data_IF_816819685702
#
_entry.id   IF_816819685702
#
_cell.length_a   1.000
_cell.length_b   1.000
_cell.length_c   1.000
_cell.angle_alpha   90.00
_cell.angle_beta   90.00
_cell.angle_gamma   90.00
#
_symmetry.space_group_name_H-M   'P 1'
#
loop_
_entity.id
_entity.type
_entity.pdbx_description
1 polymer ?
#
# COMPACT_ATOMS: atom_id res chain seq x y z
N UNK A 1 -21.71 -28.73 37.32
CA UNK A 1 -22.42 -27.51 36.98
C UNK A 1 -21.81 -26.65 36.00
N UNK A 2 -22.07 -26.76 34.66
CA UNK A 2 -21.37 -26.50 33.68
C UNK A 2 -21.11 -24.84 33.73
N UNK A 3 -20.17 -24.91 34.07
CA UNK A 3 -19.56 -23.37 33.73
C UNK A 3 -19.82 -22.57 32.55
N UNK A 4 -20.43 -21.66 31.81
CA UNK A 4 -21.03 -21.26 30.93
C UNK A 4 -20.17 -20.48 30.41
N UNK A 5 -18.65 -20.19 30.61
CA UNK A 5 -17.79 -19.50 29.98
C UNK A 5 -15.93 -20.75 29.19
N UNK A 6 -15.59 -19.94 28.36
CA UNK A 6 -14.62 -20.38 27.57
C UNK A 6 -13.81 -21.15 28.14
N UNK A 7 -13.06 -22.27 27.66
CA UNK A 7 -11.69 -22.40 28.42
C UNK A 7 -10.46 -21.77 28.31
N UNK A 8 -9.51 -21.93 28.40
CA UNK A 8 -8.39 -20.68 28.28
C UNK A 8 -8.35 -21.17 26.80
N UNK A 9 -8.16 -22.18 26.56
CA UNK A 9 -7.62 -23.05 25.30
C UNK A 9 -8.75 -22.47 23.89
N UNK A 10 -9.83 -22.81 24.29
CA UNK A 10 -10.74 -21.61 23.47
C UNK A 10 -11.00 -20.18 23.03
N UNK A 11 -10.56 -19.73 24.25
CA UNK A 11 -10.27 -18.46 24.46
C UNK A 11 -9.05 -18.02 23.17
N UNK A 12 -7.97 -18.65 23.54
CA UNK A 12 -6.94 -18.59 22.86
C UNK A 12 -6.83 -19.06 21.30
N UNK A 13 -7.74 -19.70 20.98
CA UNK A 13 -8.43 -20.32 19.47
C UNK A 13 -9.24 -18.59 19.33
N UNK A 14 -10.33 -18.55 20.11
CA UNK A 14 -10.94 -17.53 19.29
C UNK A 14 -9.81 -16.07 19.30
N UNK A 15 -9.19 -15.63 20.10
CA UNK A 15 -8.11 -14.61 20.16
C UNK A 15 -7.38 -14.69 18.74
N UNK A 16 -6.78 -16.13 18.59
CA UNK A 16 -5.46 -16.25 17.42
C UNK A 16 -6.22 -15.87 16.19
N UNK A 17 -8.06 -16.01 15.70
CA UNK A 17 -8.30 -16.06 14.64
C UNK A 17 -8.94 -14.62 14.70
N UNK A 18 -9.27 -14.07 15.61
CA UNK A 18 -10.07 -12.60 15.30
C UNK A 18 -8.15 -11.84 15.17
N UNK A 19 -7.38 -12.06 15.64
CA UNK A 19 -6.35 -11.94 15.42
C UNK A 19 -5.79 -11.75 13.46
N UNK A 20 -5.70 -12.68 13.94
CA UNK A 20 -5.33 -13.21 12.27
C UNK A 20 -6.17 -13.04 11.02
N UNK A 21 -7.31 -12.31 11.28
CA UNK A 21 -9.01 -12.08 10.81
C UNK A 21 -8.14 -10.05 10.34
N UNK A 22 -7.94 -9.70 11.50
CA UNK A 22 -7.72 -8.68 11.39
C UNK A 22 -6.84 -7.85 11.01
N UNK A 23 -5.79 -8.65 11.12
CA UNK A 23 -4.19 -8.48 10.51
C UNK A 23 -4.55 -8.27 8.72
N UNK A 24 -5.01 -9.75 8.59
CA UNK A 24 -4.96 -10.11 7.19
C UNK A 24 -5.66 -9.00 6.22
N UNK A 25 -6.97 -7.95 7.08
CA UNK A 25 -7.71 -7.32 6.33
C UNK A 25 -6.90 -5.86 6.17
N UNK A 26 -6.10 -5.54 7.33
CA UNK A 26 -5.09 -4.68 7.73
C UNK A 26 -4.52 -4.28 6.69
N UNK A 27 -3.72 -5.76 6.21
CA UNK A 27 -2.54 -5.99 5.36
C UNK A 27 -3.10 -5.66 3.97
N UNK A 28 -4.54 -6.31 3.51
CA UNK A 28 -5.30 -6.09 2.27
C UNK A 28 -5.54 -4.47 2.23
N UNK A 29 -5.79 -3.90 3.45
CA UNK A 29 -6.40 -2.59 2.69
C UNK A 29 -5.07 -1.28 2.60
N UNK A 30 -4.20 -2.11 3.35
CA UNK A 30 -2.73 -1.20 3.62
C UNK A 30 -2.25 -1.31 2.06
N UNK A 31 -2.60 -2.98 1.25
CA UNK A 31 -2.22 -2.81 0.30
C UNK A 31 -2.80 -2.23 -1.06
N UNK A 32 -4.00 -2.47 -0.73
CA UNK A 32 -5.05 -1.32 -1.72
C UNK A 32 -4.66 0.03 -2.00
N UNK A 33 -4.71 0.55 -0.50
CA UNK A 33 -4.57 2.00 -0.92
C UNK A 33 -2.74 2.37 -1.20
N UNK A 34 -2.09 1.30 -1.13
CA UNK A 34 -0.99 1.51 -1.13
C UNK A 34 -0.72 1.67 -3.32
N UNK A 35 -1.45 0.55 -3.58
CA UNK A 35 -1.93 0.77 -5.36
C UNK A 35 -2.88 1.75 -5.79
N UNK A 36 -3.53 2.19 -4.88
CA UNK A 36 -3.93 3.52 -5.46
C UNK A 36 -3.40 4.73 -5.03
N UNK A 37 -2.75 4.81 -4.50
CA UNK A 37 -1.57 6.08 -4.24
C UNK A 37 -0.71 5.55 -6.14
N UNK A 38 -0.40 4.61 -5.72
CA UNK A 38 0.21 4.52 -6.68
C UNK A 38 0.02 5.23 -8.26
N UNK A 39 -1.58 4.38 -8.39
CA UNK A 39 -2.28 4.61 -9.90
C UNK A 39 -2.90 6.33 -10.23
N UNK A 40 -3.03 6.83 -8.63
CA UNK A 40 -3.03 8.30 -8.80
C UNK A 40 -1.50 9.02 -9.22
N UNK A 41 -0.84 8.79 -8.86
CA UNK A 41 0.86 9.26 -9.01
C UNK A 41 1.00 8.72 -10.77
N UNK A 42 0.70 7.55 -10.88
CA UNK A 42 0.47 7.20 -12.59
C UNK A 42 0.25 8.22 -13.47
N UNK A 43 -1.17 8.22 -12.92
CA UNK A 43 -1.76 9.59 -14.10
C UNK A 43 -1.38 10.99 -13.78
N UNK A 44 -1.10 10.81 -12.47
CA UNK A 44 -0.42 12.61 -12.86
C UNK A 44 1.02 12.64 -13.19
N UNK A 45 1.69 11.26 -13.62
CA UNK A 45 2.97 11.38 -14.25
C UNK A 45 2.67 12.08 -16.02
N UNK A 46 1.41 11.01 -16.38
CA UNK A 46 0.92 11.25 -17.57
C UNK A 46 -0.12 12.40 -18.38
N UNK A 47 -0.03 13.15 -17.18
CA UNK A 47 -0.77 14.39 -17.15
C UNK A 47 0.64 15.50 -17.37
N UNK A 48 1.10 15.28 -16.52
CA UNK A 48 2.51 16.00 -16.57
C UNK A 48 3.84 15.73 -17.74
N UNK A 49 3.38 14.76 -18.52
CA UNK A 49 4.19 14.42 -19.48
C UNK A 49 3.53 15.05 -21.05
N UNK A 50 1.56 15.65 -20.48
CA UNK A 50 0.71 16.37 -21.61
C UNK A 50 1.32 17.41 -21.50
N UNK A 51 1.55 18.26 -20.70
CA UNK A 51 1.91 19.41 -20.36
C UNK A 51 3.37 19.50 -20.73
N UNK A 52 4.47 19.25 -20.65
CA UNK A 52 5.55 18.57 -21.16
C UNK A 52 5.40 19.22 -22.54
N UNK A 53 4.57 18.47 -23.08
CA UNK A 53 4.69 18.08 -24.75
C UNK A 53 3.99 19.71 -25.36
N UNK A 54 2.91 20.15 -24.47
CA UNK A 54 2.48 21.48 -24.47
C UNK A 54 3.43 22.55 -24.35
N UNK A 55 4.67 22.64 -24.25
CA UNK A 55 5.65 23.40 -24.26
C UNK A 55 6.38 23.63 -25.72
N UNK A 56 6.19 22.34 -26.23
CA UNK A 56 6.89 22.27 -28.13
C UNK A 56 5.90 22.94 -28.85
N UNK A 57 4.77 23.22 -28.42
CA UNK A 57 3.72 23.42 -28.92
C UNK A 57 3.75 25.07 -29.51
N UNK A 58 3.76 25.51 -31.28
CA UNK A 58 3.71 26.44 -31.88
C UNK A 58 2.92 27.38 -31.91
N UNK A 59 2.52 28.18 -31.18
CA UNK A 59 1.35 29.34 -31.32
C UNK A 59 0.68 29.33 -32.35
N UNK A 60 -0.40 29.62 -33.18
CA UNK A 60 -0.42 30.15 -34.32
C UNK A 60 0.29 31.69 -34.41
N UNK A 61 0.75 32.13 -35.99
CA UNK A 61 1.17 33.22 -35.93
C UNK A 61 3.03 33.56 -35.42
N UNK A 62 3.04 32.22 -35.05
CA UNK A 62 4.65 32.76 -34.58
C UNK A 62 5.59 31.84 -35.28
N UNK A 63 6.98 32.27 -36.07
CA UNK A 63 7.78 31.68 -37.04
C UNK A 63 8.71 30.75 -36.05
N UNK A 64 8.30 30.15 -34.78
CA UNK A 64 9.35 29.46 -34.08
C UNK A 64 9.10 28.20 -34.05
N UNK A 65 10.30 27.53 -34.27
CA UNK A 65 10.41 26.04 -34.03
C UNK A 65 9.99 25.64 -32.97
N UNK A 66 9.62 24.29 -32.50
CA UNK A 66 9.35 23.51 -31.42
C UNK A 66 10.33 23.43 -30.28
N UNK A 67 11.36 23.90 -30.34
CA UNK A 67 13.09 24.03 -29.76
C UNK A 67 12.83 25.28 -29.34
N UNK A 68 12.33 26.40 -30.04
CA UNK A 68 12.61 27.94 -29.59
C UNK A 68 11.17 27.94 -28.97
N UNK A 69 10.39 27.10 -29.04
CA UNK A 69 9.05 27.42 -27.91
C UNK A 69 9.29 26.73 -26.38
N UNK A 70 10.23 25.32 -26.50
CA UNK A 70 10.55 25.10 -25.43
C UNK A 70 11.35 25.85 -24.47
N UNK A 71 12.60 26.25 -25.43
CA UNK A 71 13.48 27.55 -24.76
C UNK A 71 12.93 28.15 -23.53
N UNK A 72 11.44 29.32 -24.77
CA UNK A 72 10.86 30.27 -23.93
C UNK A 72 9.81 29.93 -22.82
N UNK A 73 9.54 28.61 -23.02
CA UNK A 73 8.81 27.98 -21.70
C UNK A 73 10.26 28.08 -20.49
N UNK A 74 11.09 27.49 -20.71
CA UNK A 74 12.09 27.27 -19.58
C UNK A 74 12.56 28.30 -19.49
N UNK A 75 13.02 29.58 -20.11
CA UNK A 75 13.04 30.60 -19.70
C UNK A 75 12.39 31.69 -18.63
N UNK A 76 10.97 31.06 -18.70
CA UNK A 76 9.80 31.77 -17.91
C UNK A 76 10.17 30.79 -16.86
N UNK A 77 11.00 29.67 -16.60
CA UNK A 77 10.80 28.90 -15.42
C UNK A 77 10.06 27.63 -15.74
N UNK A 78 9.36 27.38 -16.78
CA UNK A 78 8.70 26.11 -17.22
C UNK A 78 9.16 25.19 -18.05
N UNK A 79 9.81 24.23 -17.53
CA UNK A 79 10.48 22.78 -17.68
C UNK A 79 10.27 21.46 -17.64
N UNK A 80 10.69 20.87 -18.01
CA UNK A 80 10.35 19.53 -17.73
C UNK A 80 11.06 19.14 -16.18
N UNK A 81 11.93 19.68 -16.01
CA UNK A 81 12.50 19.60 -14.76
C UNK A 81 11.33 19.91 -13.60
N UNK A 82 10.65 20.93 -13.80
CA UNK A 82 10.14 21.94 -12.92
C UNK A 82 8.55 21.36 -12.94
N UNK A 83 8.42 20.69 -14.36
CA UNK A 83 7.02 19.74 -14.04
C UNK A 83 7.16 18.31 -13.66
N UNK A 84 7.95 17.73 -14.02
CA UNK A 84 7.71 16.33 -13.53
C UNK A 84 8.62 15.79 -12.35
N UNK A 85 9.79 16.76 -11.99
CA UNK A 85 10.73 16.52 -10.69
C UNK A 85 10.04 17.21 -9.23
N UNK A 86 9.54 17.87 -9.72
CA UNK A 86 8.22 19.29 -8.66
C UNK A 86 7.43 17.78 -8.19
N UNK A 87 6.50 17.06 -8.92
CA UNK A 87 5.48 16.18 -9.19
C UNK A 87 6.19 14.80 -8.68
N UNK A 88 7.57 14.02 -8.68
CA UNK A 88 7.83 13.51 -8.09
C UNK A 88 8.42 13.54 -6.31
N UNK A 89 9.16 14.97 -6.52
CA UNK A 89 9.22 15.20 -5.06
C UNK A 89 8.45 15.45 -4.06
N UNK A 90 7.13 15.63 -4.43
CA UNK A 90 5.64 16.13 -4.06
C UNK A 90 5.24 14.66 -3.55
N UNK A 91 5.26 13.44 -4.56
CA UNK A 91 4.36 12.29 -4.56
C UNK A 91 5.57 10.98 -3.92
N UNK A 92 6.71 11.24 -4.05
CA UNK A 92 7.86 10.17 -3.50
C UNK A 92 7.31 10.04 -1.85
N UNK A 93 7.43 10.64 -1.17
CA UNK A 93 7.64 10.88 0.46
C UNK A 93 6.34 9.88 1.00
N UNK A 94 4.74 9.94 0.01
CA UNK A 94 3.35 9.38 0.16
C UNK A 94 3.09 7.84 -0.04
N UNK A 95 3.91 7.49 -1.48
CA UNK A 95 4.73 6.66 -2.06
C UNK A 95 5.47 5.63 -0.72
N UNK A 96 6.15 6.35 -0.26
CA UNK A 96 7.13 5.75 0.54
C UNK A 96 6.35 5.53 2.01
N UNK A 97 5.36 6.09 2.44
CA UNK A 97 5.18 5.92 3.57
C UNK A 97 3.66 4.74 3.28
N UNK A 98 3.14 4.75 2.26
CA UNK A 98 2.20 3.58 1.75
C UNK A 98 2.77 2.71 1.89
N UNK A 99 4.03 2.43 1.17
CA UNK A 99 4.64 1.20 1.18
C UNK A 99 5.43 0.59 2.18
N UNK A 100 5.69 1.32 3.06
CA UNK A 100 6.48 1.25 4.31
C UNK A 100 4.97 0.30 5.30
N UNK A 101 3.51 1.54 5.34
CA UNK A 101 2.45 0.69 6.20
C UNK A 101 2.09 -0.92 5.53
N UNK A 102 2.08 -1.32 4.65
CA UNK A 102 1.81 -2.12 3.80
C UNK A 102 2.45 -3.28 3.87
N UNK A 103 4.10 -3.06 4.36
CA UNK A 103 4.74 -4.04 4.62
C UNK A 103 4.59 -4.11 5.89
N UNK A 104 4.49 -3.19 6.67
CA UNK A 104 4.26 -3.20 8.30
C UNK A 104 3.47 -4.22 8.65
N UNK A 105 2.51 -3.85 7.82
CA UNK A 105 0.88 -4.87 8.10
C UNK A 105 1.10 -6.00 7.54
N UNK A 106 1.71 -6.37 6.80
CA UNK A 106 2.21 -7.58 6.39
C UNK A 106 3.22 -8.44 7.45
N UNK A 107 4.16 -7.92 7.98
CA UNK A 107 4.96 -8.27 8.83
C UNK A 107 4.60 -8.70 10.38
N UNK A 108 3.25 -8.24 10.73
CA UNK A 108 2.16 -7.96 11.77
C UNK A 108 1.51 -9.34 11.28
N UNK A 109 0.83 -9.66 10.58
CA UNK A 109 -0.08 -10.56 10.28
C UNK A 109 0.77 -12.14 10.01
N UNK A 110 2.35 -12.12 9.51
CA UNK A 110 3.49 -12.94 9.72
C UNK A 110 3.54 -13.52 10.93
N UNK A 111 3.73 -12.11 12.06
CA UNK A 111 4.27 -12.57 13.34
C UNK A 111 2.61 -13.11 14.33
N UNK A 112 1.90 -12.65 14.03
CA UNK A 112 0.09 -13.18 14.62
C UNK A 112 0.36 -14.75 14.15
N UNK A 113 0.24 -15.24 12.81
CA UNK A 113 0.54 -16.63 12.43
C UNK A 113 1.57 -17.78 13.06
N UNK A 114 3.15 -17.27 13.02
CA UNK A 114 4.14 -17.57 13.67
C UNK A 114 4.15 -17.59 14.73
N UNK A 115 3.34 -16.55 15.52
CA UNK A 115 2.77 -16.64 17.30
C UNK A 115 1.82 -18.00 17.46
N UNK A 116 0.81 -17.72 16.92
CA UNK A 116 -0.09 -18.84 17.21
C UNK A 116 0.69 -20.60 16.68
N UNK A 117 1.32 -20.54 15.61
CA UNK A 117 1.76 -21.62 15.19
C UNK A 117 2.69 -22.19 16.28
N UNK A 118 3.35 -21.62 16.76
CA UNK A 118 4.56 -21.95 17.75
C UNK A 118 3.85 -22.17 19.26
N UNK A 119 2.56 -21.64 19.55
CA UNK A 119 2.21 -21.92 20.48
C UNK A 119 1.44 -23.02 20.51
N UNK A 120 0.77 -23.87 19.34
CA UNK A 120 0.04 -25.17 19.01
C UNK A 120 1.39 -25.91 19.06
N UNK A 121 2.79 -25.76 18.62
CA UNK A 121 4.20 -26.34 18.44
C UNK A 121 4.51 -27.17 20.11
N UNK A 122 3.71 -26.50 21.09
CA UNK A 122 4.36 -26.64 22.29
C UNK A 122 3.38 -27.33 23.22
N UNK A 123 2.02 -26.86 22.75
CA UNK A 123 1.01 -27.73 23.30
C UNK A 123 0.15 -28.55 22.22
N UNK A 124 0.59 -29.87 22.05
CA UNK A 124 0.28 -31.04 21.31
C UNK A 124 -1.45 -31.10 21.68
N UNK A 125 -1.97 -31.26 22.98
CA UNK A 125 -3.26 -31.17 23.21
C UNK A 125 -4.27 -29.83 22.80
N UNK A 126 -3.65 -28.50 23.05
CA UNK A 126 -4.57 -27.48 22.13
C UNK A 126 -4.00 -27.74 20.49
N UNK A 127 -3.17 -27.98 19.79
CA UNK A 127 -3.20 -28.47 18.78
C UNK A 127 -4.41 -29.13 17.64
N UNK A 128 -4.38 -30.00 19.02
CA UNK A 128 -5.84 -31.27 18.94
C UNK A 128 -6.74 -30.67 18.93
N UNK A 129 -7.34 -29.79 19.51
CA UNK A 129 -8.39 -29.39 19.64
C UNK A 129 -8.90 -27.77 18.65
N UNK A 130 -7.58 -27.43 18.08
CA UNK A 130 -7.76 -26.61 17.05
C UNK A 130 -7.79 -27.17 15.97
N UNK A 131 -7.25 -28.21 15.71
CA UNK A 131 -7.74 -28.87 14.50
C UNK A 131 -9.01 -29.38 14.34
N UNK A 132 -9.65 -29.62 15.54
CA UNK A 132 -11.13 -30.10 15.52
C UNK A 132 -11.65 -28.97 15.13
N UNK A 133 -11.81 -27.48 16.16
CA UNK A 133 -12.55 -26.33 16.01
C UNK A 133 -12.19 -26.23 14.29
N UNK A 134 -11.46 -26.33 13.94
CA UNK A 134 -11.52 -25.65 12.21
C UNK A 134 -11.75 -26.58 11.19
N UNK A 135 -12.27 -27.54 11.46
CA UNK A 135 -13.18 -28.37 11.06
C UNK A 135 -15.14 -28.33 10.86
N UNK A 136 -15.34 -27.40 12.53
CA UNK A 136 -16.43 -27.04 12.46
C UNK A 136 -17.10 -25.33 11.92
N UNK A 137 -15.86 -24.91 11.52
CA UNK A 137 -16.27 -23.21 10.76
C UNK A 137 -16.45 -23.33 9.06
#
# INVERSE_FOLDING_TARGET
MASGGYTSGEELFLDSEQALTISSGLHEVANAGHEEICSIVHKAHQEAEKIVASTYHVPFGFILSPTEVAIAYSDGGVSRTTIVDDLDHYFYPKIKKSEKLAEDFQSLEKQIADGVQKKLEDDKELAGNFKEWMKVK
#
